data_IF_273928767898
#
_entry.id   IF_273928767898
#
_cell.length_a   1.000
_cell.length_b   1.000
_cell.length_c   1.000
_cell.angle_alpha   90.00
_cell.angle_beta   90.00
_cell.angle_gamma   90.00
#
_symmetry.space_group_name_H-M   'P 1'
#
loop_
_entity.id
_entity.type
_entity.pdbx_description
1 polymer ?
#
# COMPACT_ATOMS: atom_id res chain seq x y z
N UNK A 1 32.72 -4.23 -29.49
CA UNK A 1 31.48 -5.27 -28.69
C UNK A 1 30.62 -3.88 -28.11
N UNK A 2 29.58 -3.37 -28.72
CA UNK A 2 28.78 -1.93 -27.98
C UNK A 2 27.64 -3.39 -27.39
N UNK A 3 27.87 -3.85 -26.22
CA UNK A 3 26.51 -4.35 -25.48
C UNK A 3 25.79 -3.40 -24.97
N UNK A 4 24.44 -3.50 -25.92
CA UNK A 4 23.84 -2.23 -25.61
C UNK A 4 22.64 -3.21 -24.32
N UNK A 5 22.73 -3.18 -22.80
CA UNK A 5 22.20 -3.69 -21.95
C UNK A 5 20.75 -3.49 -21.88
N UNK A 6 19.63 -4.69 -22.04
CA UNK A 6 18.17 -4.62 -22.39
C UNK A 6 17.75 -3.81 -21.54
N UNK A 7 17.32 -2.96 -21.35
CA UNK A 7 16.40 -2.15 -20.50
C UNK A 7 16.24 -3.17 -19.17
N UNK A 8 16.89 -2.71 -18.37
CA UNK A 8 16.51 -2.80 -16.53
C UNK A 8 15.74 -1.76 -16.42
N UNK A 9 14.24 -2.10 -16.06
CA UNK A 9 13.33 -1.74 -16.09
C UNK A 9 13.32 -1.35 -14.01
N UNK A 10 13.90 -0.03 -13.93
CA UNK A 10 13.94 0.03 -12.73
C UNK A 10 12.84 0.61 -11.79
N UNK A 11 12.16 -1.40 -10.87
CA UNK A 11 11.28 -0.85 -9.53
C UNK A 11 11.32 0.51 -8.73
N UNK A 12 11.01 1.75 -9.02
CA UNK A 12 10.58 3.07 -8.55
C UNK A 12 9.83 2.58 -7.12
N UNK A 13 10.56 2.84 -5.54
CA UNK A 13 10.14 2.75 -4.78
C UNK A 13 9.86 3.88 -4.28
N UNK A 14 8.09 4.38 -3.93
CA UNK A 14 8.19 5.71 -3.05
C UNK A 14 6.57 5.94 -2.32
N UNK A 15 6.17 7.16 -2.07
CA UNK A 15 5.45 7.27 -1.22
C UNK A 15 3.76 6.89 -1.71
N UNK A 16 2.91 7.01 -1.47
CA UNK A 16 1.61 6.80 -2.62
C UNK A 16 0.93 8.29 -2.17
N UNK A 17 0.71 8.67 -3.26
CA UNK A 17 -0.27 9.85 -3.94
C UNK A 17 -1.14 9.68 -4.16
N UNK A 18 -2.15 10.83 -4.18
CA UNK A 18 -3.66 10.44 -4.61
C UNK A 18 -4.27 9.22 -5.79
N UNK A 19 -2.74 10.23 -6.76
CA UNK A 19 -3.06 9.40 -8.29
C UNK A 19 -3.21 8.05 -8.45
N UNK A 20 -2.34 7.07 -7.40
CA UNK A 20 -2.17 5.78 -7.29
C UNK A 20 -3.58 5.20 -6.56
N UNK A 21 -4.49 6.16 -5.95
CA UNK A 21 -5.13 5.55 -5.21
C UNK A 21 -6.14 4.71 -5.67
N UNK A 22 -6.27 4.80 -7.06
CA UNK A 22 -7.13 4.40 -8.19
C UNK A 22 -6.55 2.88 -8.24
N UNK A 23 -5.47 2.91 -8.73
CA UNK A 23 -4.42 1.22 -8.84
C UNK A 23 -4.26 0.40 -7.51
N UNK A 24 -4.34 1.35 -6.43
CA UNK A 24 -4.06 0.63 -4.90
C UNK A 24 -5.17 -0.08 -4.85
N UNK A 25 -6.65 0.60 -4.46
CA UNK A 25 -7.37 0.40 -4.38
C UNK A 25 -8.13 -1.04 -5.41
N UNK A 26 -7.53 -1.51 -6.91
CA UNK A 26 -7.42 -2.40 -7.82
C UNK A 26 -7.04 -3.41 -7.21
N UNK A 27 -5.53 -2.91 -6.67
CA UNK A 27 -4.52 -4.10 -6.23
C UNK A 27 -5.54 -5.06 -4.88
N UNK A 28 -5.77 -3.78 -4.01
CA UNK A 28 -7.12 -4.30 -2.69
C UNK A 28 -8.05 -5.74 -3.12
N UNK A 29 -9.01 -5.15 -4.27
CA UNK A 29 -10.09 -5.69 -4.70
C UNK A 29 -9.78 -7.46 -5.51
N UNK A 30 -8.31 -7.07 -6.24
CA UNK A 30 -7.79 -8.46 -6.63
C UNK A 30 -7.70 -9.40 -6.01
N UNK A 31 -7.14 -8.99 -4.72
CA UNK A 31 -7.00 -10.10 -3.32
C UNK A 31 -7.91 -10.52 -2.43
N UNK A 32 -9.21 -9.58 -2.13
CA UNK A 32 -9.95 -10.36 -1.45
C UNK A 32 -11.27 -11.00 -2.26
N UNK A 33 -10.94 -10.98 -3.60
CA UNK A 33 -11.72 -11.63 -4.70
C UNK A 33 -12.94 -10.83 -4.46
N UNK A 34 -13.39 -9.31 -4.34
CA UNK A 34 -14.39 -8.87 -4.10
C UNK A 34 -14.62 -8.30 -5.40
N UNK A 35 -16.06 -8.02 -5.99
CA UNK A 35 -16.93 -7.35 -6.49
C UNK A 35 -16.36 -6.08 -6.40
N UNK A 36 -16.22 -5.30 -7.55
CA UNK A 36 -15.88 -3.64 -7.68
C UNK A 36 -17.18 -3.09 -6.60
N UNK A 37 -17.82 -3.44 -6.47
CA UNK A 37 -19.05 -2.86 -5.96
C UNK A 37 -19.02 -3.08 -4.00
N UNK A 38 -17.92 -4.06 -3.48
CA UNK A 38 -17.73 -4.05 -1.90
C UNK A 38 -17.28 -2.66 -1.57
N UNK A 39 -18.11 -2.41 -0.56
CA UNK A 39 -17.35 -1.28 0.61
C UNK A 39 -16.27 -1.48 1.15
N UNK A 40 -14.92 -1.00 0.96
CA UNK A 40 -14.20 -1.19 1.49
C UNK A 40 -13.95 -0.76 3.12
N UNK A 41 -13.53 -2.20 4.15
CA UNK A 41 -13.41 -2.09 5.46
C UNK A 41 -12.19 -1.67 6.32
N UNK A 42 -11.99 -1.33 7.37
CA UNK A 42 -10.91 -1.31 8.19
C UNK A 42 -9.82 -2.13 7.55
N UNK A 43 -9.77 -2.98 7.20
CA UNK A 43 -8.75 -4.39 6.90
C UNK A 43 -8.17 -3.68 5.52
N UNK A 44 -8.68 -2.71 4.79
CA UNK A 44 -7.82 -2.08 3.86
C UNK A 44 -6.62 -0.99 4.39
N UNK A 45 -6.46 -0.78 5.22
CA UNK A 45 -5.31 0.04 6.03
C UNK A 45 -5.52 1.19 5.52
N UNK A 46 -4.45 1.81 6.08
CA UNK A 46 -3.23 2.77 5.57
C UNK A 46 -2.44 2.52 4.28
N UNK A 47 -2.50 3.11 2.46
CA UNK A 47 -1.22 3.09 2.07
C UNK A 47 -0.51 3.64 2.70
N UNK A 48 1.13 3.25 2.85
CA UNK A 48 2.17 4.03 2.70
C UNK A 48 3.00 4.44 1.55
N UNK A 49 3.42 3.28 0.88
CA UNK A 49 4.63 3.34 -0.05
C UNK A 49 4.04 2.38 -1.28
N UNK A 50 4.65 2.21 -2.57
CA UNK A 50 3.78 1.98 -3.74
C UNK A 50 5.26 1.77 -4.22
N UNK A 51 5.38 0.22 -5.03
CA UNK A 51 6.41 0.04 -6.22
C UNK A 51 5.87 0.21 -7.41
N UNK A 52 6.57 1.19 -8.60
CA UNK A 52 6.06 1.31 -9.75
C UNK A 52 6.98 0.77 -10.56
N UNK A 53 6.79 0.12 -11.71
CA UNK A 53 7.29 -0.18 -13.00
C UNK A 53 6.48 0.42 -13.92
N UNK A 54 7.14 0.92 -14.88
CA UNK A 54 6.42 1.15 -16.42
C UNK A 54 5.73 2.33 -16.48
N UNK A 55 5.37 2.88 -15.00
CA UNK A 55 4.38 4.11 -14.45
C UNK A 55 2.94 3.43 -14.25
N UNK A 56 3.24 1.83 -13.63
CA UNK A 56 2.22 1.07 -13.07
C UNK A 56 2.68 0.90 -11.81
N UNK A 57 1.42 1.02 -11.13
CA UNK A 57 1.81 0.30 -9.86
C UNK A 57 1.55 -0.85 -9.58
N UNK A 58 2.54 -1.86 -9.40
CA UNK A 58 2.96 -2.84 -9.22
C UNK A 58 3.03 -3.31 -8.05
N UNK A 59 2.55 -3.48 -6.95
CA UNK A 59 2.60 -3.46 -5.33
C UNK A 59 2.28 -2.10 -4.41
N UNK A 60 1.72 -2.33 -3.14
CA UNK A 60 1.34 -1.34 -2.25
C UNK A 60 2.04 -2.08 -0.95
N UNK A 61 2.23 -1.33 -0.04
CA UNK A 61 2.38 -1.55 1.13
C UNK A 61 1.26 -0.58 1.96
N UNK A 62 0.72 -1.25 3.19
CA UNK A 62 -0.25 -0.31 3.75
C UNK A 62 0.08 -0.78 5.47
N UNK A 63 -0.36 0.43 6.28
CA UNK A 63 -0.47 -0.30 7.94
C UNK A 63 -2.04 -0.55 8.49
N UNK A 64 -1.86 -1.93 9.08
CA UNK A 64 -3.70 -2.00 9.47
C UNK A 64 -3.60 -1.99 10.84
N UNK A 65 -4.28 -2.28 11.75
CA UNK A 65 -4.82 -3.13 13.37
C UNK A 65 -4.87 -3.99 13.11
N UNK A 66 -4.63 -4.77 13.95
CA UNK A 66 -4.66 -6.09 14.12
C UNK A 66 -5.92 -6.27 14.99
N UNK A 67 -6.54 -7.91 15.40
CA UNK A 67 -7.01 -7.93 16.25
C UNK A 67 -6.78 -7.58 17.69
N UNK A 68 -5.44 -7.88 17.95
CA UNK A 68 -5.33 -7.47 18.87
C UNK A 68 -4.74 -6.50 19.40
N UNK A 69 -5.10 -5.19 18.85
CA UNK A 69 -4.96 -4.27 18.83
C UNK A 69 -3.34 -3.67 18.42
N UNK A 70 -2.78 -4.53 17.73
CA UNK A 70 -1.34 -3.89 17.41
C UNK A 70 -1.41 -3.66 15.70
N UNK A 71 -0.50 -2.55 15.75
CA UNK A 71 -0.06 -1.99 14.32
C UNK A 71 0.87 -3.08 13.64
N UNK A 72 0.11 -3.26 12.28
CA UNK A 72 1.46 -4.54 10.96
C UNK A 72 1.61 -3.87 10.31
N UNK A 73 2.22 -3.98 9.41
CA UNK A 73 2.69 -3.59 8.09
C UNK A 73 2.42 -5.00 7.43
N UNK A 74 1.79 -4.39 6.27
CA UNK A 74 1.93 -5.56 5.12
C UNK A 74 1.80 -5.31 3.76
N UNK A 75 2.69 -6.06 3.12
CA UNK A 75 3.02 -5.59 1.32
C UNK A 75 1.85 -6.87 0.57
N UNK A 76 1.18 -6.36 -0.85
CA UNK A 76 0.67 -6.28 -1.52
C UNK A 76 1.22 -6.51 -3.38
N UNK A 77 1.72 -7.79 -4.07
CA UNK A 77 2.24 -7.52 -5.12
C UNK A 77 1.76 -7.85 -6.42
N UNK A 78 1.47 -7.29 -7.27
CA UNK A 78 0.21 -7.75 -8.54
C UNK A 78 1.84 -8.98 -8.73
N UNK A 79 1.39 -10.34 -8.90
CA UNK A 79 2.14 -11.07 -9.52
C UNK A 79 3.58 -10.75 -10.35
N UNK A 80 4.60 -10.36 -10.17
CA UNK A 80 5.78 -10.86 -10.61
C UNK A 80 6.50 -11.56 -10.63
N UNK A 81 7.83 -11.40 -11.07
CA UNK A 81 9.01 -11.73 -10.38
C UNK A 81 9.59 -11.25 -9.83
N UNK A 82 10.24 -11.60 -8.30
CA UNK A 82 10.55 -11.52 -7.25
C UNK A 82 9.73 -10.63 -5.98
N UNK A 83 8.60 -11.00 -6.01
CA UNK A 83 7.78 -10.63 -5.44
C UNK A 83 8.08 -10.71 -3.73
N UNK A 84 8.85 -11.45 -3.01
CA UNK A 84 9.40 -11.17 -1.76
C UNK A 84 10.75 -10.51 -1.52
N UNK A 85 11.31 -9.70 -2.28
CA UNK A 85 12.08 -8.68 -2.25
C UNK A 85 11.23 -7.14 -2.27
N UNK A 86 10.58 -7.46 -3.68
CA UNK A 86 9.78 -5.87 -3.66
C UNK A 86 8.99 -6.07 -2.80
N UNK A 87 8.49 -6.87 -2.03
CA UNK A 87 7.39 -6.74 -0.63
C UNK A 87 8.10 -6.60 0.46
N UNK A 88 9.58 -6.93 0.55
CA UNK A 88 10.68 -6.72 1.47
C UNK A 88 10.39 -5.12 1.41
N UNK A 89 10.77 -4.27 0.29
CA UNK A 89 11.15 -3.02 0.28
C UNK A 89 10.31 -2.22 0.33
N UNK A 90 9.43 -2.33 -0.03
CA UNK A 90 7.67 -1.66 0.54
C UNK A 90 7.34 -1.60 1.93
N UNK A 91 7.98 -2.48 2.65
CA UNK A 91 7.15 -2.88 4.31
C UNK A 91 8.52 -2.33 4.85
N UNK A 92 9.25 -2.45 4.30
CA UNK A 92 10.79 -1.42 5.48
C UNK A 92 10.42 0.24 4.69
N UNK A 93 9.95 0.78 3.40
CA UNK A 93 9.46 2.18 3.07
C UNK A 93 8.58 2.18 3.88
N UNK A 94 7.24 1.45 3.79
CA UNK A 94 6.08 1.58 4.65
C UNK A 94 6.55 2.14 6.42
N UNK A 95 7.53 1.20 6.57
CA UNK A 95 7.55 1.35 8.20
C UNK A 95 8.01 2.88 8.35
N UNK A 96 9.23 3.11 7.65
CA UNK A 96 9.89 4.48 7.62
C UNK A 96 8.77 5.63 7.33
N UNK A 97 7.91 5.28 6.40
CA UNK A 97 6.90 6.11 6.43
C UNK A 97 5.94 6.63 7.32
N UNK A 98 5.24 5.48 8.02
CA UNK A 98 4.34 5.49 9.34
C UNK A 98 4.98 5.99 10.56
N UNK A 99 6.46 5.67 10.88
CA UNK A 99 7.34 6.39 11.98
C UNK A 99 7.59 7.76 11.59
N UNK A 100 7.70 8.54 10.47
CA UNK A 100 7.46 9.52 10.57
C UNK A 100 6.71 10.58 10.02
N UNK A 101 5.26 9.81 9.93
CA UNK A 101 4.21 10.69 9.88
C UNK A 101 3.25 10.35 11.20
N UNK A 102 3.00 9.36 12.13
CA UNK A 102 2.80 9.39 13.19
C UNK A 102 3.77 9.34 14.53
N UNK A 103 3.82 9.92 15.25
CA UNK A 103 4.65 10.71 16.54
C UNK A 103 3.95 9.12 17.82
N UNK A 104 5.02 8.60 18.23
CA UNK A 104 4.64 7.82 19.22
C UNK A 104 3.66 6.50 19.02
N UNK A 105 3.22 6.40 17.66
CA UNK A 105 2.83 5.00 17.13
C UNK A 105 2.80 3.90 17.87
N UNK A 106 3.93 3.92 18.24
CA UNK A 106 3.96 2.34 19.60
C UNK A 106 3.58 2.47 20.79
N UNK A 107 2.71 3.80 21.27
CA UNK A 107 1.89 3.82 22.52
C UNK A 107 0.56 4.03 22.43
N UNK A 108 -0.03 5.03 21.01
CA UNK A 108 -0.94 5.20 20.75
C UNK A 108 -1.28 5.37 19.57
N UNK A 109 -2.35 4.31 18.81
CA UNK A 109 -2.77 3.43 17.65
C UNK A 109 -3.79 4.36 17.45
N UNK A 110 -4.57 5.36 18.01
CA UNK A 110 -5.82 6.20 17.77
C UNK A 110 -5.56 7.14 16.58
N UNK A 111 -4.16 8.14 16.06
CA UNK A 111 -3.98 8.71 14.95
C UNK A 111 -3.98 7.97 13.73
N UNK A 112 -3.59 6.64 13.69
CA UNK A 112 -3.38 6.01 12.74
C UNK A 112 -4.82 5.18 12.45
N UNK A 113 -5.42 4.82 13.17
CA UNK A 113 -6.82 4.36 13.74
C UNK A 113 -8.06 5.11 12.80
N UNK A 114 -8.09 6.49 13.25
CA UNK A 114 -8.71 7.62 12.94
C UNK A 114 -8.78 7.84 11.37
N UNK A 115 -6.87 7.83 10.64
CA UNK A 115 -6.80 8.10 9.30
C UNK A 115 -7.07 7.15 8.46
N UNK A 116 -7.05 5.75 9.03
CA UNK A 116 -7.84 4.52 7.97
C UNK A 116 -9.46 4.48 8.33
N UNK A 117 -10.12 5.11 8.99
CA UNK A 117 -11.74 5.61 9.43
C UNK A 117 -11.89 6.00 7.77
N UNK A 118 -11.18 7.64 8.05
CA UNK A 118 -11.36 8.63 7.66
C UNK A 118 -10.93 8.30 6.17
N UNK A 119 -10.17 7.84 5.69
CA UNK A 119 -9.86 7.51 3.99
C UNK A 119 -10.63 6.45 3.68
N UNK A 120 -11.00 5.22 4.27
CA UNK A 120 -11.68 4.06 4.12
C UNK A 120 -13.39 5.06 4.17
N UNK A 121 -13.67 5.71 4.22
CA UNK A 121 -14.85 6.68 4.76
C UNK A 121 -15.21 7.74 3.02
N UNK A 122 -14.03 8.35 3.20
CA UNK A 122 -13.96 9.37 1.68
C UNK A 122 -14.16 8.61 0.41
N UNK A 123 -13.15 7.03 0.26
CA UNK A 123 -13.28 6.19 -0.39
C UNK A 123 -14.27 6.18 -1.33
N UNK A 124 -15.20 5.38 0.18
CA UNK A 124 -16.77 4.99 -0.12
C UNK A 124 -17.56 5.66 -0.31
N UNK A 125 -17.72 6.62 0.16
CA UNK A 125 -18.44 8.12 -0.56
C UNK A 125 -18.19 8.53 -2.00
N UNK A 126 -16.86 7.94 -2.48
CA UNK A 126 -16.20 8.81 -4.14
C UNK A 126 -16.55 7.55 -4.91
N UNK A 127 -16.87 6.35 -4.36
CA UNK A 127 -16.95 5.16 -5.26
C UNK A 127 -18.53 4.95 -5.41
N UNK A 128 -19.43 5.78 -4.83
CA UNK A 128 -20.99 5.95 -4.69
C UNK A 128 -20.99 7.08 -5.80
#
# INVERSE_FOLDING_TARGET
MNIQDPKTTRIEFRKVYLSDLKAVISIYQKKTKASIAMELTSDFGLPLSVAVDNNEVIGVAFASINELGKVVLNAQVVSTFETVHIGNTLEAAAENILYATFENINKDHTPLKNSIQQLVGWLNKCAN
#
